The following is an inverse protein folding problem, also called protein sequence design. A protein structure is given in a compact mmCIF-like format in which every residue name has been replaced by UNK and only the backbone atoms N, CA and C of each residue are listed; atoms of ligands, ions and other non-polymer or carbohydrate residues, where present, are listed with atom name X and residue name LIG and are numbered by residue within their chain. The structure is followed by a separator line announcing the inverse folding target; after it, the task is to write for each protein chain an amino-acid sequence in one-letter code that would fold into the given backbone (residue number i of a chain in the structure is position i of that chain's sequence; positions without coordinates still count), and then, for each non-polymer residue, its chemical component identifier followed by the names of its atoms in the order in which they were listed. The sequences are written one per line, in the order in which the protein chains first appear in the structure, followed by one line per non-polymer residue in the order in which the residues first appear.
data_IF_435080633178
#
_entry.id   IF_435080633178
#
_cell.length_a   1.000
_cell.length_b   1.000
_cell.length_c   1.000
_cell.angle_alpha   90.00
_cell.angle_beta   90.00
_cell.angle_gamma   90.00
#
_symmetry.space_group_name_H-M   'P 1'
#
loop_
_entity.id
_entity.type
_entity.pdbx_description
1 polymer ?
#
# COMPACT_ATOMS: atom_id res chain seq x y z
N UNK A 1 -12.53 -56.49 -23.55
CA UNK A 1 -13.59 -55.51 -22.92
C UNK A 1 -13.15 -54.33 -23.56
N UNK A 2 -14.42 -53.50 -23.91
CA UNK A 2 -14.73 -52.03 -24.02
C UNK A 2 -14.25 -51.51 -23.14
N UNK A 3 -13.82 -50.68 -22.56
CA UNK A 3 -14.32 -49.77 -21.49
C UNK A 3 -15.26 -48.54 -22.47
N UNK A 4 -16.78 -48.81 -22.39
CA UNK A 4 -17.38 -47.87 -22.57
C UNK A 4 -16.95 -46.25 -22.55
N UNK A 5 -16.86 -45.51 -23.28
CA UNK A 5 -16.51 -44.12 -23.19
C UNK A 5 -17.60 -42.85 -22.54
N UNK A 6 -17.13 -42.96 -21.15
CA UNK A 6 -18.08 -42.56 -20.43
C UNK A 6 -17.79 -41.02 -20.74
N UNK A 7 -18.71 -40.33 -21.25
CA UNK A 7 -18.99 -39.15 -21.41
C UNK A 7 -18.94 -38.20 -20.33
N UNK A 8 -18.31 -37.11 -19.84
CA UNK A 8 -18.22 -36.75 -18.78
C UNK A 8 -19.61 -36.09 -18.34
N UNK A 9 -20.25 -36.17 -17.24
CA UNK A 9 -20.98 -35.88 -16.50
C UNK A 9 -21.56 -34.70 -16.33
N UNK A 10 -20.43 -33.44 -16.27
CA UNK A 10 -20.46 -31.92 -16.90
C UNK A 10 -19.69 -31.62 -18.21
N UNK A 11 -19.79 -30.61 -18.92
CA UNK A 11 -19.29 -29.94 -19.82
C UNK A 11 -18.01 -29.20 -19.43
N UNK A 12 -16.90 -29.18 -20.11
CA UNK A 12 -15.83 -28.44 -19.47
C UNK A 12 -15.76 -27.04 -18.78
N UNK A 13 -16.99 -26.17 -19.42
CA UNK A 13 -17.35 -25.16 -19.35
C UNK A 13 -17.90 -25.10 -17.81
N UNK A 14 -19.10 -25.77 -17.46
CA UNK A 14 -19.43 -26.12 -16.08
C UNK A 14 -18.59 -26.81 -14.95
N UNK A 15 -17.70 -27.28 -15.64
CA UNK A 15 -16.29 -27.46 -14.60
C UNK A 15 -15.56 -26.50 -14.46
N UNK A 16 -15.04 -25.84 -15.26
CA UNK A 16 -14.75 -24.46 -15.29
C UNK A 16 -14.76 -23.48 -13.93
N UNK A 17 -16.19 -23.77 -14.37
CA UNK A 17 -16.84 -22.54 -13.33
C UNK A 17 -16.91 -23.27 -11.70
N UNK A 18 -16.82 -24.53 -11.39
CA UNK A 18 -16.91 -25.25 -10.48
C UNK A 18 -15.17 -24.89 -9.92
N UNK A 19 -14.78 -25.47 -10.52
CA UNK A 19 -13.28 -25.01 -10.41
C UNK A 19 -12.54 -23.55 -9.88
N UNK A 20 -13.21 -22.72 -10.44
CA UNK A 20 -12.94 -21.46 -10.41
C UNK A 20 -13.25 -20.79 -9.24
N UNK A 21 -14.31 -21.44 -8.18
CA UNK A 21 -14.16 -21.04 -7.25
C UNK A 21 -13.13 -20.82 -6.33
N UNK A 22 -12.99 -19.44 -5.48
CA UNK A 22 -11.55 -18.73 -5.39
C UNK A 22 -11.28 -19.74 -4.15
N UNK A 23 -11.63 -21.17 -3.76
CA UNK A 23 -11.62 -21.63 -2.15
C UNK A 23 -10.99 -23.22 -2.46
N UNK A 24 -11.31 -23.70 -3.85
CA UNK A 24 -10.77 -25.29 -3.66
C UNK A 24 -9.39 -25.12 -3.21
N UNK A 25 -9.24 -26.14 -2.33
CA UNK A 25 -7.82 -25.98 -1.71
C UNK A 25 -6.95 -27.08 -2.56
N UNK A 26 -5.54 -26.80 -2.57
CA UNK A 26 -4.41 -27.04 -3.95
C UNK A 26 -4.63 -28.73 -3.92
N UNK A 27 -4.80 -29.07 -2.72
CA UNK A 27 -5.05 -30.73 -2.98
C UNK A 27 -5.91 -31.90 -3.42
N UNK A 28 -6.76 -30.97 -2.89
CA UNK A 28 -8.46 -31.40 -3.51
C UNK A 28 -8.25 -30.99 -5.57
N UNK A 29 -7.77 -29.71 -6.05
CA UNK A 29 -7.69 -30.14 -7.08
C UNK A 29 -6.27 -30.59 -7.77
N UNK A 30 -5.71 -31.13 -7.03
CA UNK A 30 -4.27 -31.89 -7.59
C UNK A 30 -4.65 -33.24 -7.72
N UNK A 31 -5.52 -33.71 -6.41
CA UNK A 31 -6.46 -34.98 -6.64
C UNK A 31 -7.40 -35.24 -7.50
N UNK A 32 -8.57 -34.18 -8.10
CA UNK A 32 -9.14 -34.44 -9.16
C UNK A 32 -8.80 -33.87 -10.29
N UNK A 33 -7.54 -33.47 -10.81
CA UNK A 33 -6.76 -33.69 -12.51
C UNK A 33 -6.15 -34.76 -12.22
N UNK A 34 -6.61 -35.71 -11.46
CA UNK A 34 -5.69 -37.28 -11.49
C UNK A 34 -6.70 -37.97 -11.79
N UNK A 35 -8.53 -37.54 -11.58
CA UNK A 35 -9.48 -38.38 -12.06
C UNK A 35 -9.52 -38.68 -13.62
N UNK A 36 -9.61 -37.89 -14.36
CA UNK A 36 -9.41 -37.78 -15.84
C UNK A 36 -8.83 -37.50 -16.59
N UNK A 37 -8.74 -37.11 -17.79
CA UNK A 37 -7.59 -36.71 -18.79
C UNK A 37 -8.68 -34.71 -19.01
N UNK A 38 -9.58 -35.09 -18.94
CA UNK A 38 -10.98 -33.98 -18.79
C UNK A 38 -10.42 -33.01 -17.47
N UNK A 39 -11.17 -33.74 -16.39
CA UNK A 39 -10.58 -33.26 -15.33
C UNK A 39 -9.13 -32.36 -14.83
N UNK A 40 -8.07 -33.24 -15.82
CA UNK A 40 -6.56 -32.41 -15.53
C UNK A 40 -6.76 -31.19 -16.66
N UNK A 41 -7.39 -31.25 -17.56
CA UNK A 41 -6.98 -30.17 -18.42
C UNK A 41 -8.40 -29.08 -18.65
N UNK A 42 -9.00 -29.17 -17.23
CA UNK A 42 -10.00 -28.16 -16.70
C UNK A 42 -9.50 -27.69 -15.54
N UNK A 43 -8.89 -28.69 -14.26
CA UNK A 43 -8.33 -27.78 -12.97
C UNK A 43 -7.08 -26.95 -13.28
N UNK A 44 -6.12 -27.58 -13.78
CA UNK A 44 -4.47 -27.40 -13.84
C UNK A 44 -4.43 -25.73 -13.99
N UNK A 45 -5.30 -25.43 -15.06
CA UNK A 45 -5.08 -23.87 -15.39
C UNK A 45 -5.82 -22.99 -14.09
N UNK A 46 -6.93 -23.35 -13.57
CA UNK A 46 -6.81 -22.99 -12.45
C UNK A 46 -6.27 -23.05 -10.86
N UNK A 47 -4.87 -24.53 -10.90
CA UNK A 47 -4.26 -24.50 -10.11
C UNK A 47 -3.11 -24.12 -10.10
N UNK A 48 -2.28 -23.47 -11.13
CA UNK A 48 -1.47 -22.76 -11.55
C UNK A 48 -1.49 -21.80 -11.95
N UNK A 49 -2.86 -20.96 -11.69
CA UNK A 49 -2.90 -19.75 -12.10
C UNK A 49 -2.39 -18.84 -11.31
N UNK A 50 -2.18 -19.29 -9.84
CA UNK A 50 -1.27 -18.42 -9.05
C UNK A 50 0.13 -19.15 -8.50
N UNK A 51 0.82 -18.66 -9.02
CA UNK A 51 2.64 -18.86 -8.52
C UNK A 51 3.37 -18.18 -7.56
N UNK A 52 3.24 -19.03 -6.49
CA UNK A 52 4.71 -18.56 -5.50
C UNK A 52 5.91 -19.36 -5.52
N UNK A 53 7.06 -18.56 -6.62
CA UNK A 53 8.25 -18.59 -6.64
C UNK A 53 9.12 -18.44 -5.10
N UNK A 54 9.45 -19.49 -4.63
CA UNK A 54 10.85 -19.76 -4.26
C UNK A 54 11.65 -20.43 -4.50
N UNK A 55 12.91 -20.74 -3.70
CA UNK A 55 14.17 -20.79 -4.19
C UNK A 55 14.00 -22.78 -5.35
N UNK A 56 13.82 -23.27 -4.40
CA UNK A 56 12.95 -24.62 -4.48
C UNK A 56 12.41 -24.75 -5.81
N UNK A 57 11.10 -23.82 -6.44
CA UNK A 57 10.39 -23.94 -7.44
C UNK A 57 11.51 -23.48 -8.62
N UNK A 58 12.37 -22.80 -8.72
CA UNK A 58 12.99 -21.74 -9.47
C UNK A 58 13.25 -23.67 -10.66
N UNK A 59 14.38 -24.42 -10.50
CA UNK A 59 14.58 -25.34 -11.33
C UNK A 59 13.85 -26.02 -12.06
N UNK A 60 12.52 -26.41 -11.66
CA UNK A 60 11.03 -26.80 -12.24
C UNK A 60 10.97 -26.07 -13.07
N UNK A 61 10.38 -24.96 -13.20
CA UNK A 61 9.70 -23.59 -14.03
C UNK A 61 10.61 -23.75 -15.37
N UNK A 62 11.91 -23.95 -15.45
CA UNK A 62 12.33 -23.47 -16.92
C UNK A 62 12.16 -24.64 -18.07
N UNK A 63 12.14 -25.74 -17.55
CA UNK A 63 12.23 -26.86 -18.35
C UNK A 63 11.00 -26.83 -18.36
N UNK A 64 9.72 -26.48 -18.44
CA UNK A 64 7.87 -27.06 -18.04
C UNK A 64 7.38 -26.85 -19.73
N UNK A 65 6.28 -26.84 -20.32
CA UNK A 65 5.62 -26.84 -21.38
C UNK A 65 4.93 -25.10 -20.79
N UNK A 66 4.97 -24.85 -22.50
CA UNK A 66 4.08 -23.73 -22.51
C UNK A 66 2.33 -23.73 -22.20
N UNK A 67 1.96 -24.59 -22.18
CA UNK A 67 0.55 -25.02 -21.76
C UNK A 67 0.32 -24.39 -19.96
N UNK A 68 1.84 -24.54 -19.30
CA UNK A 68 1.76 -24.77 -17.94
C UNK A 68 2.10 -22.83 -17.42
N UNK A 69 2.65 -22.34 -18.75
CA UNK A 69 2.73 -21.13 -18.65
C UNK A 69 1.53 -20.21 -19.14
N UNK A 70 0.92 -20.72 -20.32
CA UNK A 70 -0.39 -19.72 -20.59
C UNK A 70 -1.41 -19.98 -19.57
N UNK A 71 -1.41 -21.02 -18.56
CA UNK A 71 -2.29 -21.26 -17.18
C UNK A 71 -1.35 -20.13 -16.12
N UNK A 72 -0.48 -19.18 -16.25
CA UNK A 72 -0.07 -18.49 -14.78
C UNK A 72 -0.60 -17.31 -15.27
N UNK A 73 -1.28 -16.42 -14.76
CA UNK A 73 -2.07 -14.82 -14.34
C UNK A 73 -1.34 -14.33 -13.22
N UNK A 74 -0.55 -15.18 -12.36
CA UNK A 74 -0.10 -14.23 -11.43
C UNK A 74 0.89 -15.26 -10.20
N UNK A 75 1.86 -14.12 -10.32
CA UNK A 75 3.24 -14.68 -9.72
C UNK A 75 3.68 -14.09 -8.37
N UNK A 76 3.80 -14.39 -7.50
CA UNK A 76 4.24 -13.62 -6.12
C UNK A 76 5.75 -14.25 -5.47
N UNK A 77 6.25 -13.69 -5.10
CA UNK A 77 7.59 -14.59 -4.01
C UNK A 77 7.02 -15.33 -2.83
N UNK A 78 7.65 -15.98 -2.26
CA UNK A 78 7.22 -16.77 -1.12
C UNK A 78 8.90 -16.20 -0.11
N UNK A 79 8.51 -17.04 1.00
CA UNK A 79 9.46 -16.61 1.77
C UNK A 79 10.83 -16.85 1.60
N UNK A 80 11.98 -16.43 1.04
CA UNK A 80 13.62 -16.48 1.10
C UNK A 80 13.74 -16.90 2.51
N UNK A 81 14.75 -17.95 2.41
CA UNK A 81 14.98 -18.10 3.79
C UNK A 81 16.68 -16.62 4.13
N UNK A 82 16.51 -15.81 3.70
CA UNK A 82 16.92 -14.83 3.74
C UNK A 82 15.96 -13.50 3.02
N UNK A 83 15.78 -12.61 3.29
CA UNK A 83 14.62 -11.39 2.94
C UNK A 83 15.80 -10.52 1.65
N UNK A 84 16.87 -10.49 1.95
CA UNK A 84 18.03 -10.48 0.79
C UNK A 84 18.03 -11.83 -0.46
N UNK A 85 17.32 -11.93 -1.28
CA UNK A 85 18.16 -12.44 -2.55
C UNK A 85 19.38 -11.92 -2.94
N UNK A 86 20.73 -12.70 -3.20
CA UNK A 86 21.66 -12.40 -4.17
C UNK A 86 21.09 -12.38 -5.38
N UNK A 87 20.96 -11.53 -6.14
CA UNK A 87 21.04 -10.83 -7.76
C UNK A 87 21.13 -12.27 -8.68
N UNK A 88 21.82 -12.93 -8.09
CA UNK A 88 21.50 -14.37 -9.13
C UNK A 88 19.86 -14.92 -8.78
N UNK A 89 19.38 -14.43 -8.14
CA UNK A 89 17.59 -15.06 -7.25
C UNK A 89 17.09 -14.60 -8.07
N UNK A 90 17.25 -13.46 -8.75
CA UNK A 90 16.28 -12.43 -10.09
C UNK A 90 16.35 -12.99 -11.73
N UNK A 91 17.40 -13.56 -11.97
CA UNK A 91 17.86 -14.45 -13.44
C UNK A 91 17.46 -14.72 -13.66
N UNK A 92 17.02 -16.20 -13.61
CA UNK A 92 15.88 -17.02 -13.56
C UNK A 92 14.56 -16.47 -14.15
N UNK A 93 14.27 -15.63 -13.08
CA UNK A 93 13.10 -15.31 -12.92
C UNK A 93 12.71 -14.09 -14.21
N UNK A 94 13.99 -13.55 -14.55
CA UNK A 94 13.93 -12.76 -15.61
C UNK A 94 13.82 -13.12 -16.94
N UNK A 95 13.63 -14.41 -16.79
CA UNK A 95 13.85 -15.46 -18.54
C UNK A 95 13.04 -15.77 -18.78
N UNK A 96 12.08 -15.97 -17.11
CA UNK A 96 10.69 -16.34 -17.18
C UNK A 96 9.89 -15.89 -17.51
N UNK A 97 9.87 -14.09 -16.98
CA UNK A 97 8.84 -13.46 -17.70
C UNK A 97 8.53 -13.41 -18.88
N UNK A 98 9.48 -13.30 -20.14
CA UNK A 98 8.80 -13.20 -21.23
C UNK A 98 7.75 -14.43 -21.83
N UNK A 99 7.84 -15.84 -21.23
CA UNK A 99 6.85 -16.48 -21.62
C UNK A 99 5.49 -16.96 -21.06
N UNK A 100 6.04 -15.77 -20.09
CA UNK A 100 4.45 -15.86 -19.67
C UNK A 100 3.52 -15.14 -20.01
N UNK A 101 3.05 -15.03 -21.17
CA UNK A 101 2.19 -14.04 -22.19
C UNK A 101 0.64 -14.22 -21.23
N UNK A 102 0.16 -14.32 -20.43
CA UNK A 102 -0.80 -14.71 -19.90
C UNK A 102 -0.89 -14.15 -18.43
N UNK A 103 0.34 -13.49 -18.07
CA UNK A 103 0.85 -12.50 -16.44
C UNK A 103 -0.23 -11.29 -16.52
N UNK A 104 -0.62 -11.37 -15.71
CA UNK A 104 -1.59 -10.27 -15.09
C UNK A 104 -1.01 -9.43 -13.29
N UNK A 105 -0.79 -10.18 -13.39
CA UNK A 105 -0.06 -9.49 -11.62
C UNK A 105 1.97 -10.16 -10.83
N UNK A 106 2.41 -9.00 -10.50
CA UNK A 106 3.46 -9.68 -10.11
C UNK A 106 3.29 -9.21 -8.53
N UNK A 107 3.74 -9.69 -7.31
CA UNK A 107 4.15 -9.41 -6.42
C UNK A 107 5.46 -9.81 -5.42
N UNK A 108 6.22 -9.02 -6.05
CA UNK A 108 7.72 -8.99 -4.60
C UNK A 108 7.58 -8.24 -3.97
N UNK A 109 6.68 -8.37 -3.06
CA UNK A 109 6.39 -8.13 -1.17
C UNK A 109 7.59 -8.56 -0.34
N UNK A 110 8.37 -9.66 -0.94
CA UNK A 110 9.08 -10.43 0.56
C UNK A 110 10.44 -10.28 -0.19
N UNK A 111 10.50 -10.01 -1.28
CA UNK A 111 11.89 -10.13 -2.32
C UNK A 111 12.39 -8.66 -2.76
N UNK A 112 13.18 -8.28 -2.11
CA UNK A 112 13.65 -6.79 -2.45
C UNK A 112 15.00 -6.80 -3.81
N UNK A 113 13.96 -6.11 -4.96
CA UNK A 113 14.85 -6.18 -6.31
C UNK A 113 15.66 -4.69 -5.60
N UNK A 114 16.92 -5.46 -6.16
CA UNK A 114 18.58 -4.38 -6.11
C UNK A 114 18.25 -3.36 -7.55
N UNK A 115 18.43 -2.54 -7.72
CA UNK A 115 18.05 -1.28 -8.25
C UNK A 115 18.97 -1.46 -9.74
N UNK A 116 19.96 -2.02 -9.50
CA UNK A 116 20.91 -2.31 -10.28
C UNK A 116 20.28 -3.15 -11.78
N UNK A 117 19.05 -4.20 -11.29
CA UNK A 117 18.55 -5.13 -12.27
C UNK A 117 17.17 -4.72 -12.23
N UNK A 118 16.67 -3.42 -12.08
CA UNK A 118 15.38 -2.69 -12.53
C UNK A 118 15.07 -2.23 -13.73
N UNK A 119 16.39 -2.48 -14.92
CA UNK A 119 16.35 -1.86 -16.07
C UNK A 119 15.95 -3.58 -16.88
N UNK A 120 16.81 -4.03 -16.20
CA UNK A 120 16.85 -5.82 -16.82
C UNK A 120 15.01 -6.39 -16.21
N UNK A 121 14.67 -6.00 -15.61
CA UNK A 121 13.41 -6.50 -15.08
C UNK A 121 12.26 -5.74 -15.74
N UNK A 122 12.32 -4.29 -15.67
CA UNK A 122 11.23 -3.74 -16.93
C UNK A 122 10.91 -4.33 -18.01
N UNK A 123 12.27 -4.23 -19.09
CA UNK A 123 12.63 -4.58 -20.18
C UNK A 123 12.14 -6.67 -20.42
N UNK A 124 11.71 -7.20 -19.30
CA UNK A 124 11.09 -8.71 -19.32
C UNK A 124 9.78 -8.39 -18.99
N UNK A 125 9.27 -7.35 -18.49
CA UNK A 125 7.66 -7.55 -18.67
C UNK A 125 6.76 -6.24 -19.55
N UNK A 126 7.86 -5.45 -19.70
CA UNK A 126 7.29 -4.37 -20.51
C UNK A 126 6.24 -4.86 -21.72
N UNK A 127 5.99 -6.00 -22.29
CA UNK A 127 5.16 -6.35 -23.38
C UNK A 127 4.12 -7.37 -22.86
N UNK A 128 3.89 -7.23 -21.63
CA UNK A 128 3.06 -8.06 -20.58
C UNK A 128 1.70 -7.82 -20.37
N UNK A 129 0.41 -8.52 -20.75
CA UNK A 129 -0.58 -7.89 -20.23
C UNK A 129 -0.69 -7.61 -18.64
N UNK A 130 0.22 -6.54 -17.88
CA UNK A 130 -0.22 -6.84 -16.79
C UNK A 130 -0.87 -6.15 -16.10
N UNK A 131 -1.93 -5.54 -15.65
CA UNK A 131 -2.53 -5.19 -14.20
C UNK A 131 -2.00 -4.50 -13.23
N UNK A 132 -1.00 -5.66 -12.32
CA UNK A 132 -0.71 -5.53 -10.70
C UNK A 132 0.89 -5.42 -10.61
N UNK A 133 1.18 -4.31 -10.43
CA UNK A 133 2.37 -4.73 -9.69
C UNK A 133 3.07 -3.96 -8.59
N UNK A 134 3.62 -4.94 -7.75
CA UNK A 134 3.96 -4.64 -6.46
C UNK A 134 5.55 -4.98 -6.28
N UNK A 135 5.78 -4.22 -5.79
CA UNK A 135 7.72 -3.79 -5.96
C UNK A 135 8.23 -3.43 -4.84
N UNK A 136 9.25 -4.12 -4.37
CA UNK A 136 10.35 -3.83 -3.10
C UNK A 136 11.75 -3.31 -4.03
N UNK A 137 12.24 -2.24 -3.45
CA UNK A 137 13.66 -2.10 -4.50
C UNK A 137 14.53 -1.68 -3.59
N UNK A 138 15.69 -2.29 -3.91
CA UNK A 138 16.65 -1.78 -3.01
C UNK A 138 17.71 -0.80 -3.56
N UNK A 139 18.04 -0.08 -2.72
CA UNK A 139 18.82 1.54 -3.27
C UNK A 139 20.58 0.91 -2.80
N UNK A 140 20.87 0.22 -2.03
CA UNK A 140 22.11 0.23 -1.48
C UNK A 140 23.32 -0.14 -2.28
N UNK A 141 22.63 -0.72 -3.50
CA UNK A 141 23.18 -1.23 -4.82
C UNK A 141 23.29 0.02 -6.36
N UNK A 142 22.95 1.01 -5.78
CA UNK A 142 23.03 1.90 -6.92
C UNK A 142 23.97 2.20 -7.85
N UNK A 143 23.27 1.86 -9.06
CA UNK A 143 24.47 2.28 -10.17
C UNK A 143 24.57 4.18 -10.44
N UNK A 144 25.94 4.42 -10.83
CA UNK A 144 26.74 5.92 -10.70
C UNK A 144 25.56 6.50 -11.95
N UNK A 145 24.90 5.75 -12.95
CA UNK A 145 24.11 6.22 -14.09
C UNK A 145 23.57 5.30 -14.67
N UNK A 146 22.34 5.50 -15.37
CA UNK A 146 21.71 4.39 -16.37
C UNK A 146 21.19 5.56 -17.82
N UNK A 147 21.71 5.40 -18.48
CA UNK A 147 21.77 6.44 -19.83
C UNK A 147 20.35 5.93 -20.56
N UNK A 148 19.73 4.99 -20.09
CA UNK A 148 18.20 5.00 -20.43
C UNK A 148 17.39 3.21 -19.51
N UNK A 149 16.06 4.21 -19.29
CA UNK A 149 15.67 3.15 -18.33
C UNK A 149 14.23 2.57 -18.87
N UNK A 150 14.18 1.21 -19.73
CA UNK A 150 13.09 0.68 -19.75
C UNK A 150 11.73 0.87 -18.98
N UNK A 151 10.66 1.30 -19.83
CA UNK A 151 9.61 1.27 -19.68
C UNK A 151 8.86 0.64 -18.70
N UNK A 152 7.64 0.52 -17.83
CA UNK A 152 6.76 -0.43 -17.40
C UNK A 152 5.58 -0.65 -18.21
N UNK A 153 4.98 -1.73 -18.45
CA UNK A 153 4.00 -2.19 -19.17
C UNK A 153 2.98 -0.56 -18.91
N UNK A 154 2.05 -0.25 -20.23
CA UNK A 154 1.12 0.65 -19.94
C UNK A 154 0.27 0.39 -19.49
N UNK A 155 -0.58 -0.68 -19.43
CA UNK A 155 -2.31 -1.13 -18.46
C UNK A 155 -1.76 -1.74 -17.45
N UNK A 156 -1.12 -1.14 -16.23
CA UNK A 156 -1.15 -1.25 -15.40
C UNK A 156 -2.44 -0.41 -14.29
N UNK A 157 -3.09 -0.96 -13.77
CA UNK A 157 -4.16 -0.70 -13.08
C UNK A 157 -3.81 -0.25 -11.24
N UNK A 158 -2.53 -1.22 -10.76
CA UNK A 158 -2.24 -1.34 -9.65
C UNK A 158 -0.57 -1.41 -9.18
N UNK A 159 0.07 -0.26 -9.03
CA UNK A 159 0.90 0.24 -8.42
C UNK A 159 1.16 0.28 -7.26
N UNK A 160 2.70 -0.79 -6.62
CA UNK A 160 2.59 -0.34 -5.12
C UNK A 160 4.41 -0.32 -5.42
N UNK A 161 5.17 0.69 -4.63
CA UNK A 161 6.74 0.94 -4.82
C UNK A 161 6.82 0.79 -3.59
N UNK A 162 7.64 0.22 -2.93
CA UNK A 162 8.53 0.05 -1.82
C UNK A 162 10.06 0.55 -1.84
N UNK A 163 10.33 1.43 -1.63
CA UNK A 163 12.02 2.44 -2.28
C UNK A 163 12.72 2.31 -0.76
N UNK A 164 14.02 1.59 -0.30
CA UNK A 164 14.66 1.62 0.12
C UNK A 164 15.03 0.59 0.48
N UNK A 165 16.59 0.75 1.78
CA UNK A 165 17.48 -0.29 1.65
C UNK A 165 16.77 -0.94 3.58
N UNK A 166 16.17 -1.46 3.79
CA UNK A 166 16.02 -2.95 4.65
C UNK A 166 17.36 -3.40 5.57
N UNK A 167 18.52 -3.07 4.93
CA UNK A 167 19.58 -3.59 5.30
C UNK A 167 20.72 -2.92 6.34
N UNK A 168 20.07 -2.95 7.56
CA UNK A 168 20.84 -2.57 8.80
C UNK A 168 20.77 -0.89 9.00
N UNK A 169 20.35 -0.54 10.30
CA UNK A 169 20.51 0.91 10.35
C UNK A 169 21.70 1.95 10.42
N UNK A 170 22.39 1.10 10.22
CA UNK A 170 24.27 1.96 10.76
C UNK A 170 25.08 2.11 9.78
N UNK A 171 24.74 1.63 8.53
CA UNK A 171 25.52 1.90 7.34
C UNK A 171 25.31 2.71 6.42
N UNK A 172 25.43 4.22 6.63
CA UNK A 172 25.10 5.13 5.29
C UNK A 172 25.71 5.27 4.32
N UNK A 173 25.14 4.40 3.21
CA UNK A 173 25.23 4.72 2.01
C UNK A 173 25.06 6.59 1.37
N UNK A 174 25.82 7.07 0.44
CA UNK A 174 25.76 8.35 0.21
C UNK A 174 24.40 8.77 -0.04
N UNK A 175 23.86 10.23 0.10
CA UNK A 175 22.42 10.49 -0.16
C UNK A 175 22.16 10.43 -1.80
N UNK A 176 21.33 10.29 -2.43
CA UNK A 176 21.05 11.17 -3.92
C UNK A 176 21.49 9.47 -4.61
N UNK A 177 20.27 8.60 -4.79
CA UNK A 177 19.68 8.55 -6.20
C UNK A 177 18.59 9.15 -6.23
N UNK A 178 18.51 9.98 -7.08
CA UNK A 178 17.04 10.89 -7.22
C UNK A 178 16.05 9.88 -8.21
N UNK A 179 15.31 9.25 -7.50
CA UNK A 179 14.59 8.01 -7.74
C UNK A 179 13.40 8.55 -8.82
N UNK A 180 13.52 10.07 -9.39
CA UNK A 180 12.17 10.61 -9.94
C UNK A 180 12.19 10.10 -11.56
N UNK A 181 13.66 9.56 -12.00
CA UNK A 181 13.68 8.73 -13.28
C UNK A 181 12.90 7.53 -13.29
N UNK A 182 13.30 7.17 -12.05
CA UNK A 182 13.09 5.37 -12.16
C UNK A 182 11.52 5.64 -11.59
N UNK A 183 11.06 6.27 -11.12
CA UNK A 183 9.27 6.41 -10.56
C UNK A 183 8.42 6.73 -11.57
N UNK A 184 9.47 7.84 -12.59
CA UNK A 184 8.47 8.15 -13.87
C UNK A 184 8.98 7.32 -15.11
N UNK A 185 9.29 6.48 -14.76
CA UNK A 185 9.25 4.78 -15.92
C UNK A 185 8.65 4.12 -15.55
N UNK A 186 7.92 3.62 -14.29
CA UNK A 186 7.19 2.82 -13.68
C UNK A 186 6.38 3.61 -13.75
N UNK A 187 5.55 4.68 -13.63
CA UNK A 187 4.32 5.89 -13.61
C UNK A 187 3.75 6.02 -14.84
N UNK A 188 4.49 6.43 -15.64
CA UNK A 188 4.27 7.12 -17.03
C UNK A 188 3.47 6.59 -18.05
N UNK A 189 4.02 5.27 -18.41
CA UNK A 189 3.44 4.45 -19.05
C UNK A 189 2.07 3.98 -19.09
N UNK A 190 1.66 3.98 -17.68
CA UNK A 190 0.33 3.69 -17.64
C UNK A 190 -0.80 4.54 -16.81
N UNK A 191 -0.39 5.93 -16.79
CA UNK A 191 -0.67 6.93 -16.26
C UNK A 191 -2.93 6.97 -16.79
N UNK A 192 -2.88 6.85 -17.99
CA UNK A 192 -3.96 6.30 -18.46
C UNK A 192 -4.94 5.31 -18.21
N UNK A 193 -4.65 4.09 -17.28
CA UNK A 193 -4.96 3.17 -17.04
C UNK A 193 -4.76 3.23 -15.05
N UNK A 194 -4.07 3.69 -14.71
CA UNK A 194 -3.50 3.63 -13.29
C UNK A 194 -4.74 3.74 -12.48
N UNK A 195 -5.27 3.31 -11.40
CA UNK A 195 -6.22 3.02 -10.62
C UNK A 195 -5.81 3.47 -8.99
N UNK A 196 -4.63 2.70 -8.55
CA UNK A 196 -4.42 2.62 -7.64
C UNK A 196 -2.60 2.92 -7.88
N UNK A 197 -2.32 3.82 -6.79
CA UNK A 197 -0.63 4.06 -6.65
C UNK A 197 -0.30 4.16 -5.30
N UNK A 198 0.77 3.23 -5.03
CA UNK A 198 1.43 3.60 -3.46
C UNK A 198 2.77 4.00 -3.81
N UNK A 199 3.20 4.67 -3.25
CA UNK A 199 4.74 4.65 -2.87
C UNK A 199 4.96 4.76 -1.67
N UNK A 200 6.07 3.76 -1.50
CA UNK A 200 6.76 4.11 0.55
C UNK A 200 8.07 4.21 0.50
N UNK A 201 8.71 5.17 0.87
CA UNK A 201 10.12 5.53 0.88
C UNK A 201 10.45 5.21 2.59
N UNK A 202 11.07 4.10 2.94
CA UNK A 202 11.34 2.87 4.45
C UNK A 202 12.57 3.95 4.52
N UNK A 203 13.55 4.97 4.63
CA UNK A 203 14.60 5.65 4.81
C UNK A 203 14.64 6.83 5.17
N UNK A 204 15.03 7.60 6.76
CA UNK A 204 15.52 8.88 6.88
C UNK A 204 16.16 10.01 5.85
N UNK A 205 17.27 9.21 4.69
CA UNK A 205 17.45 9.87 4.24
C UNK A 205 16.31 10.42 2.86
N UNK A 206 15.25 9.72 2.97
CA UNK A 206 14.41 10.16 2.00
C UNK A 206 14.14 11.13 1.61
N UNK A 207 14.25 12.41 2.85
CA UNK A 207 14.28 13.48 2.97
C UNK A 207 14.63 14.47 1.55
N UNK A 208 15.47 14.10 0.80
CA UNK A 208 16.11 14.53 -0.43
C UNK A 208 15.61 14.06 -1.66
N UNK A 209 14.77 12.77 -1.04
CA UNK A 209 14.21 11.84 -2.83
C UNK A 209 12.91 12.96 -3.27
N UNK A 210 13.35 13.41 -4.35
CA UNK A 210 12.30 13.88 -5.43
C UNK A 210 11.42 12.98 -6.33
N UNK A 211 10.30 12.67 -6.08
CA UNK A 211 9.07 12.38 -7.05
C UNK A 211 8.22 13.72 -7.56
N UNK A 212 8.57 13.44 -8.93
CA UNK A 212 8.20 14.00 -10.15
C UNK A 212 6.77 13.74 -10.12
N UNK A 213 5.74 14.47 -9.37
CA UNK A 213 3.99 14.05 -9.08
C UNK A 213 3.31 15.11 -10.21
N UNK A 214 3.98 15.73 -10.93
CA UNK A 214 3.90 16.14 -12.49
C UNK A 214 3.25 15.04 -13.09
N UNK A 215 3.81 13.92 -13.41
CA UNK A 215 3.47 12.73 -14.26
C UNK A 215 1.47 12.19 -13.29
N UNK A 216 1.86 12.23 -12.38
CA UNK A 216 0.35 12.19 -12.18
C UNK A 216 -0.62 13.11 -12.60
N UNK A 217 -0.66 14.22 -12.96
CA UNK A 217 -1.75 14.94 -13.95
C UNK A 217 -2.24 14.80 -14.91
N UNK A 218 -1.73 13.38 -15.14
CA UNK A 218 -2.18 12.58 -17.02
C UNK A 218 -3.27 11.39 -16.38
N UNK A 219 -2.65 11.46 -14.72
CA UNK A 219 -3.87 9.91 -14.53
C UNK A 219 -4.86 10.14 -13.83
N UNK A 220 -5.82 10.49 -15.15
CA UNK A 220 -7.06 10.06 -14.99
C UNK A 220 -7.95 9.07 -14.21
N UNK A 221 -7.24 8.23 -14.92
CA UNK A 221 -7.92 6.81 -13.60
C UNK A 221 -8.20 6.82 -12.34
N UNK A 222 -6.98 7.30 -11.90
CA UNK A 222 -6.47 7.19 -10.48
C UNK A 222 -8.19 7.66 -9.31
N UNK A 223 -8.24 6.38 -8.48
CA UNK A 223 -9.01 6.22 -7.38
C UNK A 223 -8.60 6.67 -6.10
N UNK A 224 -7.25 5.69 -5.62
CA UNK A 224 -6.45 6.08 -5.04
C UNK A 224 -4.75 6.16 -4.98
N UNK A 225 -4.27 7.06 -4.16
CA UNK A 225 -3.00 7.56 -3.74
C UNK A 225 -2.80 7.33 -2.39
N UNK A 226 -1.66 6.76 -2.39
CA UNK A 226 -0.68 6.81 -1.01
C UNK A 226 0.68 7.06 -0.77
N UNK A 227 1.18 7.73 -0.61
CA UNK A 227 2.72 8.15 -0.29
C UNK A 227 2.85 7.85 1.05
N UNK A 228 4.13 7.28 1.14
CA UNK A 228 4.40 7.18 2.71
C UNK A 228 5.86 7.55 2.63
N UNK A 229 6.50 8.66 3.23
CA UNK A 229 7.72 9.24 3.44
C UNK A 229 8.38 9.30 4.58
N UNK A 230 9.91 9.91 4.80
CA UNK A 230 10.09 10.55 6.06
C UNK A 230 10.56 12.13 5.36
N UNK A 231 10.50 13.18 6.55
CA UNK A 231 10.53 14.33 6.50
C UNK A 231 9.24 15.49 6.72
N UNK A 232 9.59 16.14 6.84
CA UNK A 232 8.58 17.43 7.03
C UNK A 232 8.16 18.48 5.91
N UNK A 233 8.24 18.10 4.96
CA UNK A 233 7.65 18.06 3.55
C UNK A 233 5.58 17.54 3.61
N UNK A 234 4.91 18.38 4.46
CA UNK A 234 3.39 18.41 4.21
C UNK A 234 3.24 19.79 3.11
N UNK A 235 3.94 20.66 3.12
CA UNK A 235 3.37 21.64 2.07
C UNK A 235 3.49 21.13 0.64
N UNK A 236 4.20 20.08 0.46
CA UNK A 236 3.11 19.16 -0.56
C UNK A 236 2.27 19.09 -0.59
N UNK A 237 1.21 19.22 0.37
CA UNK A 237 -0.58 19.29 0.60
C UNK A 237 -1.12 20.67 -0.25
N UNK A 238 -0.29 21.37 -0.02
CA UNK A 238 -1.03 23.30 -0.20
C UNK A 238 -0.12 22.99 -1.73
N UNK A 239 0.93 22.89 -1.65
CA UNK A 239 1.54 23.72 -3.17
C UNK A 239 1.55 22.56 -4.47
N UNK A 240 1.10 21.31 -4.07
CA UNK A 240 1.60 20.30 -4.94
C UNK A 240 0.13 19.15 -5.17
N UNK A 241 -0.68 19.18 -4.30
CA UNK A 241 -2.04 18.29 -4.37
C UNK A 241 -3.34 19.03 -5.08
N UNK A 242 -3.22 20.49 -5.14
CA UNK A 242 -4.25 20.92 -5.76
C UNK A 242 -4.12 20.79 -7.59
N UNK A 243 -3.08 20.67 -7.64
CA UNK A 243 -2.76 20.82 -9.27
C UNK A 243 -2.28 19.43 -10.06
N UNK A 244 -2.57 18.21 -9.02
CA UNK A 244 -2.18 17.29 -9.20
C UNK A 244 -2.73 16.21 -9.84
N UNK A 245 -3.34 16.00 -8.23
CA UNK A 245 -4.76 14.63 -8.59
C UNK A 245 -5.61 14.61 -8.57
N UNK A 246 -6.09 13.83 -9.26
CA UNK A 246 -7.51 13.71 -10.11
C UNK A 246 -8.31 14.05 -9.13
N UNK A 247 -9.15 14.70 -10.06
CA UNK A 247 -11.06 15.28 -9.31
C UNK A 247 -11.71 14.29 -9.18
N UNK A 248 -11.39 12.33 -9.72
CA UNK A 248 -11.55 11.06 -9.62
C UNK A 248 -11.13 10.32 -8.43
N UNK A 249 -10.47 11.36 -7.63
CA UNK A 249 -9.85 9.91 -6.68
C UNK A 249 -10.54 10.30 -5.07
N UNK A 250 -10.61 9.08 -4.97
CA UNK A 250 -12.05 8.37 -3.72
C UNK A 250 -11.00 8.32 -2.35
N UNK A 251 -9.68 7.95 -2.46
CA UNK A 251 -9.20 7.39 -1.18
C UNK A 251 -7.82 7.97 -1.15
N UNK A 252 -7.14 9.06 -0.21
CA UNK A 252 -6.01 9.38 -0.10
C UNK A 252 -5.07 9.00 0.95
N UNK A 253 -3.88 8.55 1.41
CA UNK A 253 -3.28 8.21 2.07
C UNK A 253 -1.75 9.21 1.84
N UNK A 254 -1.56 10.11 3.07
CA UNK A 254 -0.04 10.71 3.33
C UNK A 254 0.58 10.42 4.57
N UNK A 255 1.53 9.73 4.72
CA UNK A 255 1.81 9.27 5.92
C UNK A 255 3.53 10.31 5.78
N UNK A 256 3.85 10.56 7.04
CA UNK A 256 5.51 10.73 7.32
C UNK A 256 5.88 10.22 8.49
N UNK A 257 6.70 9.19 8.40
CA UNK A 257 7.65 8.56 8.82
C UNK A 257 8.48 9.64 9.53
N UNK A 258 8.38 9.55 10.92
CA UNK A 258 9.25 10.42 11.06
C UNK A 258 9.78 10.09 12.91
N UNK A 259 11.07 10.06 13.04
CA UNK A 259 11.46 10.35 14.69
C UNK A 259 10.56 11.42 15.54
N UNK A 260 10.43 11.24 16.69
CA UNK A 260 9.49 11.91 17.82
C UNK A 260 9.78 13.41 17.81
N UNK A 261 8.46 14.02 16.97
CA UNK A 261 8.38 15.67 17.09
C UNK A 261 9.10 16.15 15.58
N UNK A 262 9.11 15.24 14.73
CA UNK A 262 9.74 15.90 13.36
C UNK A 262 8.47 15.44 12.26
N UNK A 263 7.37 14.97 12.79
CA UNK A 263 6.02 14.90 11.78
C UNK A 263 5.56 16.22 11.56
N UNK A 264 5.43 16.46 10.31
CA UNK A 264 4.39 17.85 9.98
C UNK A 264 3.80 18.03 10.76
N UNK A 265 3.41 19.92 11.10
CA UNK A 265 2.43 20.17 11.89
C UNK A 265 1.01 19.96 10.44
N UNK A 266 -0.09 19.92 11.46
CA UNK A 266 -1.06 20.91 10.71
C UNK A 266 -1.32 21.94 10.35
N UNK A 267 -1.70 22.21 9.07
CA UNK A 267 -2.18 23.55 8.80
C UNK A 267 -3.79 23.56 8.72
N UNK A 268 -4.04 24.53 8.66
CA UNK A 268 -5.71 24.75 8.45
C UNK A 268 -5.90 25.03 6.66
N UNK A 269 -4.65 25.55 6.06
CA UNK A 269 -4.48 25.67 4.72
C UNK A 269 -4.47 24.47 3.93
N UNK A 270 -4.69 23.11 4.88
CA UNK A 270 -4.68 21.97 4.42
C UNK A 270 -6.42 21.77 3.83
N UNK A 271 -7.05 21.69 4.85
CA UNK A 271 -8.61 21.68 4.64
C UNK A 271 -8.75 22.44 3.29
N UNK A 272 -8.11 23.58 2.68
CA UNK A 272 -8.51 24.11 1.56
C UNK A 272 -8.23 23.17 0.33
N UNK A 273 -6.97 23.04 0.37
CA UNK A 273 -6.06 22.06 -0.59
C UNK A 273 -6.73 21.14 -0.29
N UNK A 274 -7.59 20.02 0.64
CA UNK A 274 -8.15 18.81 0.38
C UNK A 274 -9.41 18.62 -0.30
N UNK A 275 -10.21 19.82 -0.08
CA UNK A 275 -11.87 20.40 -0.75
C UNK A 275 -11.74 20.29 -2.22
N UNK A 276 -10.45 20.70 -2.65
CA UNK A 276 -10.09 20.65 -4.36
C UNK A 276 -10.68 19.22 -4.57
N UNK A 277 -10.40 18.01 -4.10
CA UNK A 277 -11.12 16.56 -4.36
C UNK A 277 -12.72 16.70 -3.47
N UNK A 278 -13.47 16.67 -5.14
CA UNK A 278 -14.81 16.18 -4.53
C UNK A 278 -15.37 15.36 -4.74
N UNK A 279 -14.36 13.94 -4.48
CA UNK A 279 -14.93 12.91 -4.04
C UNK A 279 -14.21 12.40 -3.49
N UNK A 280 -13.09 12.68 -2.64
CA UNK A 280 -12.65 12.20 -1.70
C UNK A 280 -13.21 11.90 -0.58
N UNK A 281 -13.57 9.80 -0.48
CA UNK A 281 -14.18 9.62 0.28
C UNK A 281 -13.57 8.86 1.96
N UNK A 282 -12.54 8.68 1.55
CA UNK A 282 -11.48 8.14 2.54
C UNK A 282 -9.93 8.99 3.01
N UNK A 283 -9.76 9.22 3.42
CA UNK A 283 -8.91 10.24 4.20
C UNK A 283 -7.98 9.60 5.00
N UNK A 284 -6.34 9.53 4.95
CA UNK A 284 -5.59 9.12 6.01
C UNK A 284 -4.06 10.22 6.47
N UNK A 285 -4.16 10.51 7.39
CA UNK A 285 -2.71 11.67 7.85
C UNK A 285 -2.09 11.09 8.27
N UNK A 286 -0.71 11.63 7.90
CA UNK A 286 0.10 11.52 9.46
C UNK A 286 0.79 12.67 10.06
N UNK A 287 -0.34 13.63 10.35
CA UNK A 287 0.53 14.71 11.27
C UNK A 287 0.30 14.83 12.89
N UNK A 288 1.16 16.16 12.48
CA UNK A 288 1.38 16.57 14.49
C UNK A 288 0.66 17.79 14.50
N UNK A 289 -0.51 17.35 15.65
CA UNK A 289 -1.15 18.25 16.10
C UNK A 289 -0.59 19.10 17.58
N UNK A 290 0.61 18.09 18.18
CA UNK A 290 0.58 18.52 19.49
C UNK A 290 2.14 19.29 19.47
N UNK A 291 2.67 19.08 18.16
CA UNK A 291 3.78 20.49 18.14
C UNK A 291 2.86 21.97 18.01
N UNK A 292 2.18 22.00 17.28
CA UNK A 292 1.35 23.60 17.03
C UNK A 292 0.97 23.81 18.55
N UNK A 293 0.43 23.16 19.04
CA UNK A 293 -0.24 23.01 20.60
C UNK A 293 0.99 23.30 21.49
N UNK A 294 2.40 22.85 20.95
CA UNK A 294 3.07 22.59 22.54
C UNK A 294 2.46 21.99 23.41
N UNK A 295 2.09 20.59 23.27
CA UNK A 295 2.11 19.66 23.70
C UNK A 295 2.95 18.26 23.73
N UNK A 296 3.55 18.61 22.88
CA UNK A 296 4.85 17.18 22.68
C UNK A 296 5.60 16.98 23.95
N UNK A 297 5.31 15.71 24.63
CA UNK A 297 5.79 15.33 25.57
C UNK A 297 6.76 13.97 24.84
N UNK A 298 7.96 13.92 25.45
CA UNK A 298 8.99 12.72 25.20
C UNK A 298 8.59 11.58 26.15
N UNK A 299 7.96 10.92 26.66
CA UNK A 299 7.81 10.15 27.39
C UNK A 299 6.00 9.88 27.45
N UNK A 300 5.99 8.33 28.49
CA UNK A 300 4.71 8.28 28.77
C UNK A 300 3.54 9.31 29.07
N UNK A 301 2.38 8.97 28.04
CA UNK A 301 1.37 9.93 28.07
C UNK A 301 0.33 9.63 29.57
N UNK A 302 -0.24 10.99 30.48
CA UNK A 302 -1.36 10.83 30.92
C UNK A 302 -2.70 10.19 30.08
N UNK A 303 -4.05 10.10 30.31
CA UNK A 303 -5.10 9.65 29.55
C UNK A 303 -5.01 11.14 29.23
N UNK A 304 -5.22 11.71 30.29
CA UNK A 304 -5.43 13.40 29.49
C UNK A 304 -5.41 14.11 28.52
N UNK A 305 -3.77 13.88 27.78
CA UNK A 305 -2.70 13.90 27.02
C UNK A 305 -3.61 13.01 25.68
N UNK A 306 -4.14 11.83 25.88
CA UNK A 306 -4.59 11.42 24.68
C UNK A 306 -6.10 11.72 24.42
N UNK A 307 -6.93 12.26 25.09
CA UNK A 307 -8.25 13.03 25.27
C UNK A 307 -7.91 14.43 24.54
N UNK A 308 -7.18 15.15 24.81
CA UNK A 308 -6.15 16.15 24.32
C UNK A 308 -6.18 15.91 22.38
N UNK A 309 -5.59 15.01 22.34
CA UNK A 309 -4.86 14.61 20.74
C UNK A 309 -6.13 14.11 20.20
N UNK A 310 -7.07 13.66 20.76
CA UNK A 310 -8.25 13.09 19.92
C UNK A 310 -9.33 14.07 20.12
N UNK A 311 -9.36 15.08 20.88
CA UNK A 311 -10.25 16.56 20.27
C UNK A 311 -9.95 17.39 19.51
N UNK A 312 -8.33 17.49 19.07
CA UNK A 312 -8.27 18.53 18.24
C UNK A 312 -7.97 17.66 16.82
N UNK A 313 -7.45 16.29 16.78
CA UNK A 313 -8.02 15.83 15.76
C UNK A 313 -9.78 15.48 14.76
N UNK A 314 -10.37 15.14 16.27
CA UNK A 314 -11.92 15.49 15.76
C UNK A 314 -12.13 16.70 15.49
N UNK A 315 -11.69 17.89 15.67
CA UNK A 315 -11.60 19.57 15.40
C UNK A 315 -11.33 19.75 13.53
N UNK A 316 -10.13 19.10 13.70
CA UNK A 316 -10.47 19.21 12.22
C UNK A 316 -10.71 18.10 11.26
N UNK A 317 -11.32 17.22 11.95
CA UNK A 317 -12.16 16.14 10.67
C UNK A 317 -13.17 16.86 10.87
N UNK A 318 -13.74 17.48 11.62
CA UNK A 318 -15.39 18.01 11.35
C UNK A 318 -15.38 19.84 10.52
N UNK A 319 -13.87 20.08 10.52
CA UNK A 319 -13.39 21.43 9.14
C UNK A 319 -13.52 20.69 7.67
N UNK A 320 -12.83 19.08 7.86
CA UNK A 320 -12.61 18.30 6.84
C UNK A 320 -13.99 17.90 6.40
N UNK A 321 -15.06 17.37 7.09
CA UNK A 321 -16.41 17.09 6.86
C UNK A 321 -17.07 18.33 6.34
N UNK A 322 -16.99 19.76 6.78
CA UNK A 322 -17.83 20.84 6.30
C UNK A 322 -17.09 21.13 5.23
N UNK A 323 -16.05 20.98 4.80
CA UNK A 323 -15.01 21.46 3.54
C UNK A 323 -15.53 20.29 2.03
N UNK A 324 -15.33 18.73 2.39
CA UNK A 324 -15.48 18.04 1.53
C UNK A 324 -16.15 17.03 1.76
N UNK A 325 -17.55 17.20 0.49
CA UNK A 325 -19.02 16.78 0.91
C UNK A 325 -19.14 15.04 0.72
N UNK A 326 -18.30 14.45 0.24
CA UNK A 326 -18.13 12.91 -0.12
C UNK A 326 -17.44 12.46 0.97
N UNK A 327 -16.68 12.98 2.05
CA UNK A 327 -15.81 12.51 2.92
C UNK A 327 -16.50 12.01 4.01
N UNK A 328 -16.26 10.16 3.93
CA UNK A 328 -17.04 8.98 5.21
C UNK A 328 -15.91 8.62 5.94
N UNK A 329 -14.62 8.34 5.61
CA UNK A 329 -13.77 8.30 6.96
C UNK A 329 -12.41 8.98 6.56
N UNK A 330 -12.02 9.71 8.06
CA UNK A 330 -10.80 10.18 8.45
C UNK A 330 -9.97 9.35 9.34
N UNK A 331 -8.59 8.88 9.09
CA UNK A 331 -7.71 8.13 10.11
C UNK A 331 -6.49 9.13 10.49
N UNK A 332 -6.03 9.70 11.33
CA UNK A 332 -5.14 10.62 11.65
C UNK A 332 -3.76 9.31 11.87
N UNK A 333 -2.60 9.52 11.36
CA UNK A 333 -1.24 9.00 12.10
C UNK A 333 -0.62 9.04 12.62
N UNK A 334 -0.59 8.69 14.29
CA UNK A 334 0.32 9.37 15.05
C UNK A 334 1.80 8.32 14.97
N UNK A 335 2.96 9.07 14.33
CA UNK A 335 4.12 7.92 14.54
C UNK A 335 4.59 7.72 15.97
N UNK A 336 5.41 6.87 16.41
CA UNK A 336 6.24 6.14 17.06
C UNK A 336 5.55 7.68 18.66
N UNK A 337 4.73 7.03 19.11
CA UNK A 337 3.97 8.07 20.34
C UNK A 337 4.87 8.10 21.50
N UNK A 338 5.17 6.43 21.50
CA UNK A 338 6.05 6.01 22.94
C UNK A 338 7.56 5.56 22.74
N UNK A 339 7.95 5.13 23.75
CA UNK A 339 9.42 4.55 24.04
C UNK A 339 9.96 3.63 23.09
N UNK A 340 8.94 3.12 23.08
CA UNK A 340 8.50 1.53 22.14
C UNK A 340 8.56 1.95 20.88
N UNK A 341 8.14 3.16 20.19
CA UNK A 341 7.68 3.43 18.81
C UNK A 341 6.28 3.38 18.01
N UNK A 342 5.67 2.76 19.46
CA UNK A 342 4.42 2.63 18.53
C UNK A 342 3.48 3.65 18.01
N UNK A 343 3.21 3.05 16.95
CA UNK A 343 1.87 3.87 16.07
C UNK A 343 0.14 4.06 16.58
N UNK A 344 -0.18 5.17 16.85
CA UNK A 344 -1.74 5.43 16.71
C UNK A 344 -2.15 6.28 15.70
N UNK A 345 -3.13 5.25 15.75
CA UNK A 345 -4.33 5.75 14.85
C UNK A 345 -5.70 6.02 15.26
N UNK A 346 -5.97 7.44 15.13
CA UNK A 346 -7.46 8.09 15.41
C UNK A 346 -8.51 8.02 13.92
N UNK A 347 -9.31 7.20 14.62
CA UNK A 347 -10.12 6.82 13.34
C UNK A 347 -11.85 7.68 13.81
N UNK A 348 -12.24 8.12 12.41
CA UNK A 348 -13.24 9.30 12.49
C UNK A 348 -13.90 8.74 11.24
N UNK A 349 -15.60 8.52 11.90
CA UNK A 349 -16.76 8.49 10.60
C UNK A 349 -17.66 9.86 10.30
N UNK A 350 -17.74 10.26 9.12
CA UNK A 350 -18.60 11.15 8.87
C UNK A 350 -19.89 10.56 8.29
N UNK A 351 -20.93 11.00 9.03
CA UNK A 351 -22.22 10.81 8.37
C UNK A 351 -22.83 11.66 7.87
N UNK A 352 -24.36 11.46 7.41
CA UNK A 352 -25.04 12.17 6.75
C UNK A 352 -25.05 13.87 7.78
N UNK A 353 -25.14 14.90 6.98
CA UNK A 353 -24.96 16.09 7.03
C UNK A 353 -23.22 16.57 7.64
N UNK A 354 -22.57 16.00 7.69
CA UNK A 354 -21.21 16.05 8.12
C UNK A 354 -20.98 15.85 9.64
N UNK A 355 -21.93 15.45 10.24
CA UNK A 355 -21.98 14.89 11.43
C UNK A 355 -20.43 13.90 11.78
N UNK A 356 -19.45 13.94 12.63
CA UNK A 356 -18.31 13.21 13.12
C UNK A 356 -18.53 12.42 14.10
N UNK A 357 -18.13 11.46 14.21
CA UNK A 357 -18.41 10.05 15.10
C UNK A 357 -17.00 9.77 15.17
N UNK A 358 -16.51 9.60 16.49
CA UNK A 358 -15.41 8.53 16.98
C UNK A 358 -15.14 7.80 16.87
N UNK A 359 -14.69 6.68 15.89
CA UNK A 359 -14.33 4.94 16.11
C UNK A 359 -13.57 4.92 17.68
N UNK A 360 -14.18 3.91 18.28
CA UNK A 360 -13.47 2.80 19.66
C UNK A 360 -12.04 3.07 18.85
N UNK A 361 -11.17 2.58 19.64
CA UNK A 361 -9.64 2.10 19.30
C UNK A 361 -9.21 1.34 20.65
N UNK A 362 -8.64 0.56 20.28
CA UNK A 362 -8.35 -0.41 21.83
C UNK A 362 -7.40 0.36 22.82
N UNK A 363 -6.93 0.84 22.58
CA UNK A 363 -6.41 2.42 24.21
C UNK A 363 -7.26 2.75 24.64
N UNK A 364 -8.09 2.89 23.77
CA UNK A 364 -9.90 3.57 24.99
C UNK A 364 -10.22 2.87 25.74
N UNK A 365 -10.45 1.59 25.49
CA UNK A 365 -11.16 0.72 26.19
C UNK A 365 -10.32 0.93 27.46
N UNK A 366 -8.91 0.04 27.24
CA UNK A 366 -7.80 -0.24 28.41
C UNK A 366 -7.74 0.91 29.19
N UNK A 367 -7.36 2.01 29.27
CA UNK A 367 -7.27 3.33 29.40
C UNK A 367 -8.57 3.96 30.33
N UNK A 368 -9.79 3.90 29.65
CA UNK A 368 -10.63 3.84 30.27
C UNK A 368 -11.08 3.14 31.44
N UNK A 369 -11.02 1.59 31.20
CA UNK A 369 -11.03 0.38 32.43
C UNK A 369 -10.17 1.08 33.85
N UNK A 370 -8.96 1.42 33.00
CA UNK A 370 -7.76 1.54 34.39
C UNK A 370 -8.26 2.90 34.93
N UNK A 371 -8.49 4.01 34.40
CA UNK A 371 -8.87 5.50 35.10
C UNK A 371 -10.18 5.15 35.77
N UNK A 372 -11.24 4.50 35.31
CA UNK A 372 -12.72 4.51 35.65
C UNK A 372 -13.48 3.18 36.26
N UNK A 373 -13.01 2.21 36.01
CA UNK A 373 -12.91 1.19 36.50
C UNK A 373 -14.74 0.89 35.73
N UNK A 374 -14.45 1.05 34.57
CA UNK A 374 -16.18 0.68 34.08
C UNK A 374 -15.60 0.39 32.71
N UNK A 375 -16.20 -0.50 31.68
CA UNK A 375 -16.15 -0.52 29.95
C UNK A 375 -16.71 0.84 29.48
N UNK A 376 -15.78 0.91 28.26
CA UNK A 376 -15.99 2.17 27.69
C UNK A 376 -16.97 2.29 26.71
N UNK A 377 -18.08 3.46 26.71
CA UNK A 377 -19.63 3.49 27.00
C UNK A 377 -19.46 3.70 24.69
N UNK A 378 -20.51 2.84 24.74
CA UNK A 378 -20.63 2.46 23.33
C UNK A 378 -21.01 3.92 22.27
N UNK A 379 -20.98 4.79 22.84
CA UNK A 379 -21.21 5.94 22.44
C UNK A 379 -20.22 7.40 22.98
N UNK A 380 -18.80 7.17 22.27
CA UNK A 380 -18.04 8.16 23.42
C UNK A 380 -18.25 9.53 23.15
N UNK A 381 -19.23 10.32 22.37
CA UNK A 381 -20.05 11.44 22.01
C UNK A 381 -20.99 11.96 23.00
N UNK A 382 -21.33 10.89 24.37
CA UNK A 382 -22.06 10.95 25.06
C UNK A 382 -21.59 11.33 26.25
N UNK A 383 -20.24 11.04 26.42
CA UNK A 383 -19.22 10.91 27.24
C UNK A 383 -19.02 13.15 27.34
N UNK A 384 -18.92 13.34 28.58
CA UNK A 384 -18.71 14.79 28.64
C UNK A 384 -17.02 15.00 29.02
N UNK A 385 -16.37 14.33 27.87
CA UNK A 385 -14.70 14.63 27.27
C UNK A 385 -14.63 15.84 27.30
N UNK A 386 -15.94 17.12 27.31
CA UNK A 386 -15.77 18.77 27.26
C UNK A 386 -15.43 19.20 28.68
N UNK A 387 -15.74 18.52 29.82
CA UNK A 387 -15.93 19.46 30.93
C UNK A 387 -14.74 19.51 31.96
N UNK A 388 -13.78 18.60 31.63
CA UNK A 388 -12.34 18.25 32.52
C UNK A 388 -11.08 18.98 31.49
N UNK A 389 -11.34 18.04 30.02
CA UNK A 389 -10.53 18.32 29.35
C UNK A 389 -10.27 20.06 28.88
N UNK A 390 -10.97 20.51 28.38
CA UNK A 390 -11.66 21.69 28.12
C UNK A 390 -11.09 22.88 28.93
N UNK A 391 -11.39 22.98 30.29
CA UNK A 391 -10.75 23.91 31.34
C UNK A 391 -9.26 23.47 31.77
N UNK A 392 -8.49 22.69 31.45
CA UNK A 392 -6.71 22.44 31.16
C UNK A 392 -6.55 22.92 29.69
N UNK A 393 -7.04 22.83 28.80
CA UNK A 393 -6.34 23.25 27.55
C UNK A 393 -6.30 24.72 27.41
N UNK A 394 -7.57 25.67 27.39
CA UNK A 394 -7.83 26.52 27.46
C UNK A 394 -6.98 27.91 28.28
N UNK A 395 -6.79 27.26 29.54
CA UNK A 395 -6.39 28.48 30.46
C UNK A 395 -7.00 29.20 30.87
N UNK A 396 -8.74 28.95 30.57
CA UNK A 396 -9.42 30.24 31.02
C UNK A 396 -10.18 29.85 32.61
#
# INVERSE_FOLDING_TARGET
MSFLQEKPIFPADVLSVIYGIHDLPRHDGLALSSVTRMTRLVSLPFLFSSVTLNTKCKNALENENQALFNSIRSISTGDTTSPWPQPAYFTPMLRLFPKLLNLRSICLCRTILPLQLLPAFLASITSLPLHELLLGIDTASAPNSIDELPTAPPTLEVLRITWGNLSDETKTPDPITDASGFLRALVEPSVGTLQHLKVTFEYKQSATMSFDFGVLKAARALRSFSLSSYGDNADFIDDVLPDVLSPSLNALSLEWHSYPGTQPMFKESFVASLAQLPNLATLILGLDFEKDAKDTLRYDHDFGWYVRCLLRRLRATELLAAACPALETVVWRQSQIDSEGNNMNHAFRVGAGGAVRIVKDWWMDDLWKDERGLPLPDNIDDVALDRIAMFKCYGI
#
